data_IF_789737171193
#
_entry.id   IF_789737171193
#
_cell.length_a   1.000
_cell.length_b   1.000
_cell.length_c   1.000
_cell.angle_alpha   90.00
_cell.angle_beta   90.00
_cell.angle_gamma   90.00
#
_symmetry.space_group_name_H-M   'P 1'
#
loop_
_entity.id
_entity.type
_entity.pdbx_description
1 polymer ?
#
# COMPACT_ATOMS: atom_id res chain seq x y z
N UNK A 1 -2.99 18.76 5.89
CA UNK A 1 -2.71 18.46 7.71
C UNK A 1 -3.38 16.92 7.71
N UNK A 2 -2.82 16.42 8.25
CA UNK A 2 -3.23 14.66 8.62
C UNK A 2 -4.75 15.04 8.82
N UNK A 3 -6.02 14.23 8.48
CA UNK A 3 -7.27 14.18 9.16
C UNK A 3 -7.21 13.55 9.87
N UNK A 4 -6.75 11.95 9.68
CA UNK A 4 -7.45 10.60 10.53
C UNK A 4 -6.22 9.84 10.14
N UNK A 5 -6.69 8.67 10.70
CA UNK A 5 -5.13 7.41 11.04
C UNK A 5 -6.31 6.01 11.23
N UNK A 6 -5.88 5.38 10.68
CA UNK A 6 -6.76 3.80 10.25
C UNK A 6 -5.96 2.90 10.41
N UNK A 7 -5.77 1.88 10.66
CA UNK A 7 -5.57 0.08 10.22
C UNK A 7 -6.66 -0.44 9.20
N UNK A 8 -6.20 -1.06 8.71
CA UNK A 8 -7.37 -1.63 7.49
C UNK A 8 -6.61 -3.00 6.96
N UNK A 9 -7.49 -3.73 6.76
CA UNK A 9 -6.94 -4.97 5.39
C UNK A 9 -7.56 -4.74 4.50
N UNK A 10 -6.37 -5.36 3.72
CA UNK A 10 -6.76 -4.59 2.11
C UNK A 10 -6.03 -5.69 1.09
N UNK A 11 -6.57 -5.40 0.00
CA UNK A 11 -6.05 -6.23 -1.25
C UNK A 11 -4.89 -4.95 -2.05
N UNK A 12 -4.00 -5.23 -2.85
CA UNK A 12 -3.08 -4.03 -3.41
C UNK A 12 -3.20 -4.67 -4.71
N UNK A 13 -4.71 -3.94 -5.34
CA UNK A 13 -4.72 -4.76 -6.81
C UNK A 13 -4.18 -4.14 -8.11
N UNK A 14 -2.98 -2.70 -7.66
CA UNK A 14 -2.20 -2.14 -8.59
C UNK A 14 -1.48 -1.27 -8.04
N UNK A 15 -0.12 -1.19 -8.44
CA UNK A 15 1.13 -0.10 -8.28
C UNK A 15 1.40 0.43 -9.21
N UNK A 16 1.42 1.59 -9.15
CA UNK A 16 2.54 2.98 -9.88
C UNK A 16 3.12 3.75 -9.52
N UNK A 17 4.90 3.58 -10.01
CA UNK A 17 4.99 2.79 -10.97
C UNK A 17 5.19 1.45 -10.07
N UNK A 18 4.53 -0.11 -11.30
CA UNK A 18 4.72 -0.87 -11.14
C UNK A 18 5.95 -2.14 -11.40
N UNK A 19 6.78 -1.41 -11.73
CA UNK A 19 8.97 -1.57 -12.39
C UNK A 19 9.23 -1.49 -11.09
N UNK A 20 9.73 -2.12 -10.11
CA UNK A 20 10.54 -2.54 -8.95
C UNK A 20 11.78 -1.34 -9.25
N UNK A 21 12.37 -1.04 -10.74
CA UNK A 21 13.09 -0.31 -11.02
C UNK A 21 12.68 1.52 -11.02
N UNK A 22 11.54 1.93 -11.16
CA UNK A 22 10.80 3.12 -11.02
C UNK A 22 10.52 3.01 -9.99
N UNK A 23 10.09 2.19 -8.98
CA UNK A 23 9.58 2.82 -7.37
C UNK A 23 10.58 3.90 -6.70
N UNK A 24 11.76 4.09 -7.01
CA UNK A 24 12.73 5.17 -6.41
C UNK A 24 12.63 6.30 -7.22
N UNK A 25 12.68 7.34 -6.85
CA UNK A 25 12.99 8.58 -7.80
C UNK A 25 14.54 8.66 -7.81
N UNK A 26 15.23 9.25 -9.12
CA UNK A 26 16.11 9.39 -9.12
C UNK A 26 17.30 9.78 -7.97
N UNK A 27 16.84 10.20 -7.26
CA UNK A 27 17.56 11.14 -5.76
C UNK A 27 17.17 9.92 -4.69
N UNK A 28 16.96 8.72 -5.34
CA UNK A 28 16.47 7.50 -4.03
C UNK A 28 15.18 7.40 -3.47
N UNK A 29 14.50 7.99 -3.34
CA UNK A 29 13.22 8.43 -2.36
C UNK A 29 12.69 7.07 -3.23
N UNK A 30 11.50 6.92 -2.32
CA UNK A 30 10.70 5.67 -2.52
C UNK A 30 9.44 7.29 -3.42
N UNK A 31 8.65 6.55 -3.91
CA UNK A 31 7.92 7.28 -4.96
C UNK A 31 6.59 6.62 -5.90
N UNK A 32 5.78 5.53 -5.07
CA UNK A 32 4.78 4.92 -5.97
C UNK A 32 3.18 5.25 -5.28
N UNK A 33 2.52 4.96 -6.11
CA UNK A 33 0.95 5.12 -5.69
C UNK A 33 0.56 3.77 -6.09
N UNK A 34 0.19 2.86 -4.40
CA UNK A 34 -0.89 1.98 -4.72
C UNK A 34 -2.51 2.21 -5.04
N UNK A 35 -2.96 1.45 -5.24
CA UNK A 35 -4.46 0.85 -5.50
C UNK A 35 -5.01 0.42 -4.54
N UNK A 36 -5.75 0.20 -3.55
CA UNK A 36 -5.87 -0.25 -2.46
C UNK A 36 -7.20 -0.79 -3.01
N UNK A 37 -7.99 -1.92 -1.88
CA UNK A 37 -9.40 -2.52 -2.34
C UNK A 37 -9.36 -3.13 -1.26
N UNK A 38 -10.77 -3.15 -0.51
CA UNK A 38 -11.62 -4.05 0.31
C UNK A 38 -12.87 -4.36 -0.27
N UNK A 39 -13.53 -5.28 0.30
CA UNK A 39 -14.99 -5.16 0.41
C UNK A 39 -15.81 -4.06 -0.12
N UNK A 40 -15.77 -2.95 0.05
CA UNK A 40 -16.56 -1.88 0.38
C UNK A 40 -16.08 -0.53 -0.53
N UNK A 41 -14.75 -0.67 -1.06
CA UNK A 41 -14.23 0.11 -1.43
C UNK A 41 -12.67 -0.04 -2.60
N UNK A 42 -12.57 0.94 -3.07
CA UNK A 42 -10.95 0.89 -4.02
C UNK A 42 -10.51 2.16 -4.08
N UNK A 43 -9.41 2.33 -3.50
CA UNK A 43 -8.79 3.91 -3.34
C UNK A 43 -6.93 3.90 -3.65
N UNK A 44 -6.67 5.33 -3.94
CA UNK A 44 -5.45 5.33 -4.16
C UNK A 44 -4.61 6.21 -2.70
N UNK A 45 -3.79 5.24 -2.81
CA UNK A 45 -2.58 5.69 -1.26
C UNK A 45 -1.27 5.89 -1.82
N UNK A 46 -0.56 6.89 -1.33
CA UNK A 46 1.00 7.07 -1.89
C UNK A 46 1.74 6.51 -0.77
N UNK A 47 2.86 5.87 -1.18
CA UNK A 47 4.00 5.29 -0.40
C UNK A 47 4.93 5.96 -0.83
N UNK A 48 5.35 7.33 -0.07
CA UNK A 48 6.83 8.06 -0.23
C UNK A 48 8.38 8.76 1.38
N UNK A 49 9.15 8.68 0.48
CA UNK A 49 10.18 8.64 1.50
C UNK A 49 9.90 7.36 2.50
N UNK A 50 10.49 7.81 3.83
CA UNK A 50 10.54 7.49 4.92
C UNK A 50 9.64 5.82 4.95
N UNK A 51 8.27 6.73 4.98
CA UNK A 51 7.48 6.00 4.88
C UNK A 51 7.04 4.41 3.89
N UNK A 52 7.95 4.44 2.54
CA UNK A 52 8.22 3.64 1.45
C UNK A 52 9.51 2.79 2.27
N UNK A 53 10.44 3.47 2.75
CA UNK A 53 11.79 2.38 3.49
C UNK A 53 11.16 1.75 4.46
N UNK A 54 10.42 2.43 5.58
CA UNK A 54 9.64 1.85 6.58
C UNK A 54 8.85 0.06 5.80
N UNK A 55 8.27 0.43 4.36
CA UNK A 55 7.01 -0.54 3.97
C UNK A 55 8.41 -1.62 3.60
N UNK A 56 9.20 -0.99 2.83
CA UNK A 56 10.03 -2.15 1.84
C UNK A 56 11.49 -2.60 2.73
N UNK A 57 11.34 -2.32 4.13
CA UNK A 57 12.85 -3.01 4.97
C UNK A 57 13.46 -2.05 5.16
N UNK A 58 13.87 -1.21 4.62
CA UNK A 58 14.81 -0.18 3.79
C UNK A 58 15.16 0.11 2.22
N UNK A 59 16.12 -0.52 1.59
CA UNK A 59 16.47 -0.09 0.36
C UNK A 59 17.03 -1.32 0.09
N UNK A 60 16.37 -2.43 -0.33
CA UNK A 60 16.76 -3.56 -1.32
C UNK A 60 17.01 -3.77 -2.59
N UNK A 61 18.01 -4.77 -3.40
CA UNK A 61 17.80 -4.48 -4.30
C UNK A 61 16.86 -4.70 -4.99
N UNK A 62 16.93 -3.92 -6.46
CA UNK A 62 15.91 -4.10 -7.15
C UNK A 62 15.28 -5.37 -7.44
N UNK A 63 16.13 -6.64 -7.70
CA UNK A 63 15.65 -8.07 -7.55
C UNK A 63 14.66 -8.43 -6.48
N UNK A 64 15.09 -7.79 -4.73
CA UNK A 64 13.93 -8.54 -4.11
C UNK A 64 12.88 -7.38 -3.42
N UNK A 65 13.17 -6.13 -4.48
CA UNK A 65 11.96 -5.16 -4.21
C UNK A 65 10.83 -5.90 -5.47
N UNK A 66 11.70 -6.15 -6.50
CA UNK A 66 10.25 -7.10 -7.88
C UNK A 66 9.98 -7.94 -7.07
N UNK A 67 10.44 -9.02 -6.28
CA UNK A 67 9.56 -10.00 -5.64
C UNK A 67 8.65 -9.42 -4.74
N UNK A 68 9.33 -8.60 -3.66
CA UNK A 68 8.37 -7.81 -2.70
C UNK A 68 6.85 -7.46 -3.35
N UNK A 69 6.96 -6.91 -4.72
CA UNK A 69 5.89 -5.91 -5.18
C UNK A 69 5.33 -7.33 -5.93
N UNK A 70 5.64 -8.36 -6.51
CA UNK A 70 5.46 -9.12 -7.24
C UNK A 70 4.21 -10.43 -6.18
N UNK A 71 4.78 -10.31 -5.11
CA UNK A 71 3.63 -11.19 -4.04
C UNK A 71 2.90 -10.00 -3.69
N UNK A 72 3.18 -9.10 -3.32
CA UNK A 72 2.18 -7.59 -3.04
C UNK A 72 0.96 -8.00 -3.97
N UNK A 73 1.32 -7.79 -5.44
CA UNK A 73 0.36 -7.79 -6.15
C UNK A 73 -0.12 -9.12 -6.79
N UNK A 74 0.54 -10.21 -6.23
CA UNK A 74 -0.49 -11.75 -6.27
C UNK A 74 0.09 -12.19 -7.73
N UNK A 75 0.91 -11.74 -8.31
CA UNK A 75 1.35 -12.09 -9.53
C UNK A 75 2.07 -13.65 -8.83
N UNK A 76 1.55 -14.49 -9.91
CA UNK A 76 1.66 -16.09 -9.80
C UNK A 76 3.35 -16.37 -10.56
N UNK A 77 3.93 -16.70 -9.45
CA UNK A 77 5.93 -16.83 -10.12
C UNK A 77 6.06 -18.59 -9.78
N UNK A 78 6.27 -19.23 -11.12
CA UNK A 78 7.02 -20.58 -10.87
C UNK A 78 7.96 -20.85 -10.24
N UNK A 79 8.51 -21.79 -9.90
CA UNK A 79 9.57 -22.58 -9.11
C UNK A 79 11.04 -22.04 -9.08
N UNK A 80 10.92 -21.35 -10.46
CA UNK A 80 12.21 -20.44 -10.43
C UNK A 80 11.89 -19.28 -10.22
N UNK A 81 10.92 -18.74 -9.66
CA UNK A 81 10.87 -17.10 -9.81
C UNK A 81 10.35 -16.21 -10.47
N UNK A 82 10.18 -16.84 -11.41
CA UNK A 82 10.22 -16.18 -13.05
C UNK A 82 8.27 -15.98 -13.01
N UNK A 83 7.87 -14.97 -13.63
CA UNK A 83 6.31 -14.37 -13.81
C UNK A 83 5.51 -15.56 -14.63
N UNK A 84 4.64 -16.24 -14.17
CA UNK A 84 3.77 -17.47 -14.89
C UNK A 84 3.07 -16.06 -16.23
N UNK A 85 3.39 -16.31 -16.96
CA UNK A 85 2.22 -15.47 -17.72
C UNK A 85 0.66 -15.66 -18.17
N UNK A 86 -0.04 -15.02 -18.43
CA UNK A 86 -1.76 -15.24 -18.60
C UNK A 86 -2.32 -15.85 -17.29
N UNK A 87 -0.96 -15.97 -15.76
CA UNK A 87 -2.14 -16.54 -14.91
C UNK A 87 -2.65 -15.51 -13.79
N UNK A 88 -4.02 -15.61 -13.41
CA UNK A 88 -5.34 -14.55 -12.53
C UNK A 88 -3.82 -14.56 -11.57
N UNK A 89 -3.72 -13.26 -11.33
CA UNK A 89 -3.47 -12.02 -10.30
C UNK A 89 -4.20 -12.50 -8.98
N UNK A 90 -3.34 -13.35 -8.05
CA UNK A 90 -4.66 -13.14 -6.49
C UNK A 90 -3.91 -12.60 -5.42
N UNK A 91 -3.79 -11.48 -5.35
CA UNK A 91 -3.17 -10.62 -4.45
C UNK A 91 -3.62 -10.92 -2.80
N UNK A 92 -2.76 -10.55 -1.81
CA UNK A 92 -2.94 -11.11 -0.65
C UNK A 92 -3.58 -9.68 0.16
N UNK A 93 -4.20 -10.36 1.08
CA UNK A 93 -5.09 -9.57 2.10
C UNK A 93 -3.91 -9.13 3.03
N UNK A 94 -3.67 -7.92 2.89
CA UNK A 94 -2.73 -7.46 3.95
C UNK A 94 -3.23 -6.09 5.04
N UNK A 95 -2.70 -6.53 5.92
CA UNK A 95 -2.74 -5.04 7.17
C UNK A 95 -1.58 -4.08 6.78
N UNK A 96 -2.58 -2.63 6.73
CA UNK A 96 -1.69 -1.85 6.63
C UNK A 96 -2.68 -0.77 7.58
N UNK A 97 -1.19 0.63 7.73
CA UNK A 97 -1.66 1.77 8.62
C UNK A 97 -1.65 2.92 7.40
N UNK A 98 -2.63 3.69 7.17
CA UNK A 98 -2.95 4.47 6.25
C UNK A 98 -3.35 5.68 6.91
N UNK A 99 -3.03 7.05 6.44
CA UNK A 99 -3.47 8.15 6.88
C UNK A 99 -4.37 9.09 6.17
N UNK A 100 -5.06 10.08 5.80
CA UNK A 100 -6.06 10.92 5.02
C UNK A 100 -5.05 12.15 5.12
N UNK A 101 -5.05 12.91 4.29
CA UNK A 101 -4.50 14.40 4.43
C UNK A 101 -5.48 15.36 3.28
N UNK A 102 -5.53 16.72 3.14
CA UNK A 102 -6.03 17.23 2.03
C UNK A 102 -4.80 17.99 1.93
N UNK A 103 -4.83 18.36 0.07
CA UNK A 103 -3.26 19.39 -0.18
C UNK A 103 -4.07 20.52 -0.30
N UNK A 104 -5.71 20.68 -0.14
CA UNK A 104 -6.36 22.30 -0.62
C UNK A 104 -7.49 22.46 1.13
N UNK A 105 -6.95 23.19 1.85
CA UNK A 105 -8.07 23.80 2.82
C UNK A 105 -9.15 24.22 2.91
N UNK A 106 -9.35 24.61 1.83
CA UNK A 106 -10.83 24.91 1.09
C UNK A 106 -11.40 24.24 0.66
N UNK A 107 -10.60 22.93 -0.10
CA UNK A 107 -11.03 21.84 -0.87
C UNK A 107 -10.74 20.61 -0.36
N UNK A 108 -11.71 19.88 1.42
CA UNK A 108 -11.07 19.46 2.28
C UNK A 108 -11.34 18.05 1.52
N UNK A 109 -12.31 17.89 0.60
CA UNK A 109 -12.60 16.53 -0.03
C UNK A 109 -12.29 16.36 -1.21
N UNK A 110 -12.69 17.27 -2.02
CA UNK A 110 -11.91 16.65 -3.40
C UNK A 110 -10.24 16.69 -3.54
N UNK A 111 -9.78 17.65 -2.63
CA UNK A 111 -8.33 17.69 -2.68
C UNK A 111 -7.81 16.18 -1.60
N UNK A 112 -8.69 15.41 -0.73
CA UNK A 112 -8.28 14.30 -0.34
C UNK A 112 -7.25 13.35 -0.99
N UNK A 113 -6.32 12.89 0.38
CA UNK A 113 -5.56 11.93 -0.62
C UNK A 113 -5.16 11.00 0.75
N UNK A 114 -5.06 9.47 0.38
CA UNK A 114 -4.37 9.01 1.25
C UNK A 114 -2.97 8.27 1.56
N UNK A 115 -2.33 8.12 2.30
CA UNK A 115 -0.58 7.55 2.09
C UNK A 115 -0.52 6.34 3.29
N UNK A 116 -0.08 5.13 2.87
CA UNK A 116 0.27 4.12 4.20
C UNK A 116 1.84 5.05 4.92
N UNK A 117 1.54 4.52 5.60
CA UNK A 117 2.79 4.75 7.29
C UNK A 117 2.49 3.80 8.01
N UNK A 118 3.62 3.72 8.48
CA UNK A 118 4.08 2.41 9.62
C UNK A 118 4.16 1.32 10.04
N UNK A 119 4.09 1.13 8.58
CA UNK A 119 3.91 -0.18 7.67
C UNK A 119 4.65 -0.87 7.24
N UNK A 120 4.98 -2.26 7.90
CA UNK A 120 6.20 -3.12 6.86
C UNK A 120 6.10 -4.15 6.58
N UNK A 121 5.96 -4.38 5.44
CA UNK A 121 5.91 -5.75 4.49
C UNK A 121 6.35 -7.19 5.26
N UNK A 122 5.87 -7.49 6.17
CA UNK A 122 6.12 -8.47 6.94
C UNK A 122 6.09 -9.69 5.72
N UNK A 123 7.31 -10.85 6.04
CA UNK A 123 6.99 -12.25 5.06
C UNK A 123 5.48 -12.15 5.42
N UNK A 124 4.92 -12.64 4.44
CA UNK A 124 3.28 -13.14 4.41
C UNK A 124 2.95 -14.70 4.66
N UNK A 125 3.28 -14.51 6.12
CA UNK A 125 3.00 -15.86 7.20
C UNK A 125 2.19 -15.50 8.46
N UNK A 126 0.78 -15.77 8.21
CA UNK A 126 -0.31 -15.08 9.10
C UNK A 126 0.40 -14.60 10.12
N UNK A 127 -0.37 -13.42 10.55
CA UNK A 127 -0.59 -12.11 11.53
C UNK A 127 0.75 -11.50 12.31
N UNK A 128 0.85 -10.50 12.18
CA UNK A 128 1.69 -9.90 13.19
C UNK A 128 0.69 -8.56 13.64
N UNK A 129 0.86 -8.89 14.91
CA UNK A 129 -0.08 -7.07 15.46
C UNK A 129 1.10 -6.26 15.96
N UNK A 130 0.67 -4.86 15.84
CA UNK A 130 1.60 -3.79 16.30
C UNK A 130 0.84 -2.94 16.87
N UNK A 131 0.80 -2.93 18.14
CA UNK A 131 0.27 -1.87 18.85
C UNK A 131 0.11 -1.01 18.47
N UNK A 132 -1.30 -0.27 19.00
CA UNK A 132 -1.78 1.41 19.46
C UNK A 132 -2.48 1.52 18.59
N UNK A 133 -3.21 1.43 17.14
CA UNK A 133 -4.43 1.79 16.30
C UNK A 133 -5.49 0.88 16.58
N UNK A 134 -7.00 1.77 15.70
CA UNK A 134 -8.13 1.50 16.01
C UNK A 134 -8.08 0.71 14.54
N UNK A 135 -8.46 -1.10 15.24
CA UNK A 135 -8.47 -1.91 14.14
C UNK A 135 -10.31 -1.33 13.17
N UNK A 136 -10.06 -0.92 12.15
CA UNK A 136 -10.91 -0.77 10.86
C UNK A 136 -10.98 -2.30 10.03
N UNK A 137 -12.07 -3.19 9.99
CA UNK A 137 -12.36 -3.95 9.15
C UNK A 137 -12.74 -3.78 7.74
N UNK A 138 -12.91 -2.53 7.41
CA UNK A 138 -13.43 -1.79 6.20
C UNK A 138 -13.12 -0.69 5.76
N UNK A 139 -12.61 -0.22 4.66
CA UNK A 139 -13.04 0.88 4.11
C UNK A 139 -14.06 1.66 4.08
N UNK A 140 -15.63 1.02 4.32
CA UNK A 140 -16.51 1.71 4.80
C UNK A 140 -16.57 2.80 5.84
N UNK A 141 -15.73 2.79 6.96
CA UNK A 141 -15.55 3.58 8.01
C UNK A 141 -14.67 5.34 7.40
N UNK A 142 -13.31 4.91 6.67
CA UNK A 142 -12.22 5.89 6.07
C UNK A 142 -13.61 6.57 5.00
N UNK A 143 -14.32 5.51 4.73
CA UNK A 143 -15.57 6.41 3.77
C UNK A 143 -16.45 7.48 4.11
N UNK A 144 -17.25 6.56 5.43
CA UNK A 144 -18.16 7.21 6.10
C UNK A 144 -17.80 8.69 6.66
N UNK A 145 -16.31 9.04 7.13
CA UNK A 145 -15.70 10.03 7.36
C UNK A 145 -15.43 10.73 5.97
N UNK A 146 -16.05 10.18 4.69
CA UNK A 146 -16.35 11.27 3.27
C UNK A 146 -17.40 11.52 3.11
N UNK A 147 -18.15 11.24 4.06
CA UNK A 147 -20.16 11.72 3.55
C UNK A 147 -20.76 12.18 5.06
N UNK A 148 -19.86 13.07 5.56
CA UNK A 148 -20.81 13.55 6.89
C UNK A 148 -19.86 15.19 6.55
#
# INVERSE_FOLDING_TARGET
>A
MVTAKFRCTIRVVAALPCRAEDVRSPCGNYRMRLTLEDPTARIHAFVYGDDGEKFFDGYPSVVVLKRKLNKLLGVALSDDGKEIKDAPRNPPWVQCCLKSYYLDKNDKMGSRHYRIFDTKLCRLRNSTIVHGYIQLNSFHHIIAFAVV
#
